data_IF_230869426902
#
_entry.id   IF_230869426902
#
_cell.length_a   1.000
_cell.length_b   1.000
_cell.length_c   1.000
_cell.angle_alpha   90.00
_cell.angle_beta   90.00
_cell.angle_gamma   90.00
#
_symmetry.space_group_name_H-M   'P 1'
#
loop_
_entity.id
_entity.type
_entity.pdbx_description
1 polymer ?
#
# COMPACT_ATOMS: atom_id res chain seq x y z
N UNK A 1 -5.96 1.18 24.95
CA UNK A 1 -6.48 0.28 23.90
C UNK A 1 -5.84 -0.26 22.95
N UNK A 2 -6.13 -1.53 22.97
CA UNK A 2 -5.59 -2.42 22.11
C UNK A 2 -5.18 -1.60 20.22
N UNK A 3 -4.77 -1.73 19.90
CA UNK A 3 -4.42 -0.88 18.30
C UNK A 3 -5.39 -1.57 17.46
N UNK A 4 -5.90 -1.57 16.72
CA UNK A 4 -6.94 -1.74 15.38
C UNK A 4 -6.27 -1.29 13.93
N UNK A 5 -5.54 -2.35 13.63
CA UNK A 5 -4.89 -2.58 12.11
C UNK A 5 -5.61 -2.54 10.95
N UNK A 6 -5.20 -1.60 10.69
CA UNK A 6 -6.20 -1.71 9.07
C UNK A 6 -5.09 -1.40 8.03
N UNK A 7 -5.23 -2.88 7.00
CA UNK A 7 -4.36 -3.74 6.41
C UNK A 7 -4.87 -3.71 5.02
N UNK A 8 -4.98 -3.12 3.83
CA UNK A 8 -4.27 -3.16 2.28
C UNK A 8 -3.99 -4.29 1.79
N UNK A 9 -4.60 -5.15 0.61
CA UNK A 9 -3.85 -5.87 -0.23
C UNK A 9 -3.63 -7.35 0.18
N UNK A 10 -4.42 -7.61 1.09
CA UNK A 10 -4.44 -8.53 1.82
C UNK A 10 -4.80 -10.08 1.19
N UNK A 11 -5.29 -9.71 -0.17
CA UNK A 11 -5.27 -11.35 -0.59
C UNK A 11 -4.42 -12.46 -1.15
N UNK A 12 -2.99 -11.70 -0.76
CA UNK A 12 -1.94 -12.11 -1.19
C UNK A 12 -0.50 -11.71 -0.82
N UNK A 13 0.55 -12.40 -1.07
CA UNK A 13 1.65 -11.51 -0.28
C UNK A 13 1.80 -10.79 0.52
N UNK A 14 2.61 -9.66 0.88
CA UNK A 14 3.05 -9.29 2.19
C UNK A 14 1.81 -8.81 3.27
N UNK A 15 0.85 -8.26 2.61
CA UNK A 15 -0.26 -7.89 2.93
C UNK A 15 -1.29 -9.02 3.87
N UNK A 16 -1.08 -10.24 3.10
CA UNK A 16 -1.69 -11.62 3.44
C UNK A 16 -0.46 -11.76 5.21
N UNK A 17 0.65 -12.09 4.50
CA UNK A 17 1.56 -12.24 5.92
C UNK A 17 1.17 -11.32 6.94
N UNK A 18 1.22 -9.88 6.61
CA UNK A 18 1.52 -9.26 7.96
C UNK A 18 -0.19 -9.25 8.55
N UNK A 19 -1.34 -9.91 8.05
CA UNK A 19 -2.19 -9.92 8.49
C UNK A 19 -2.77 -11.21 9.13
N UNK A 20 -1.77 -12.23 9.09
CA UNK A 20 -1.69 -13.81 9.92
C UNK A 20 -1.02 -12.98 11.16
N UNK A 21 0.47 -12.36 10.97
CA UNK A 21 1.41 -12.19 11.88
C UNK A 21 0.70 -11.10 12.95
N UNK A 22 -0.14 -10.07 12.57
CA UNK A 22 -1.24 -9.34 13.19
C UNK A 22 -2.15 -10.34 14.15
N UNK A 23 -2.88 -11.18 13.45
CA UNK A 23 -3.82 -11.85 14.08
C UNK A 23 -3.34 -12.72 15.06
N UNK A 24 -2.28 -13.66 14.73
CA UNK A 24 -1.62 -14.66 15.62
C UNK A 24 -0.81 -13.96 16.82
N UNK A 25 -0.56 -12.77 16.74
CA UNK A 25 -0.42 -12.22 18.38
C UNK A 25 -1.76 -11.04 18.61
N UNK A 26 -2.83 -12.16 18.68
CA UNK A 26 -3.81 -11.26 19.16
C UNK A 26 -4.58 -9.94 19.07
N UNK A 27 -3.81 -9.39 17.97
CA UNK A 27 -4.58 -8.27 17.66
C UNK A 27 -5.65 -8.14 16.90
N UNK A 28 -6.32 -6.89 16.69
CA UNK A 28 -7.37 -6.71 15.83
C UNK A 28 -6.93 -6.46 14.39
N UNK A 29 -7.53 -6.95 13.67
CA UNK A 29 -7.40 -6.39 12.13
C UNK A 29 -8.43 -6.10 11.03
N UNK A 30 -8.72 -5.31 10.42
CA UNK A 30 -9.35 -4.93 9.70
C UNK A 30 -8.75 -4.94 8.25
N UNK A 31 -9.20 -5.91 7.17
CA UNK A 31 -8.16 -6.47 5.77
C UNK A 31 -8.95 -5.78 4.91
N UNK A 32 -8.70 -5.26 3.40
CA UNK A 32 -9.65 -5.27 2.61
C UNK A 32 -8.47 -6.17 1.35
N UNK A 33 -9.40 -6.55 -0.14
CA UNK A 33 -8.79 -6.98 -0.75
C UNK A 33 -9.28 -6.27 -1.89
N UNK A 34 -8.50 -5.88 -3.19
CA UNK A 34 -8.81 -4.98 -3.76
C UNK A 34 -10.64 -5.28 -4.50
N UNK A 35 -10.56 -6.26 -4.83
CA UNK A 35 -12.19 -6.77 -4.95
C UNK A 35 -13.26 -6.30 -4.07
N UNK A 36 -12.74 -6.37 -2.98
CA UNK A 36 -13.60 -6.04 -1.84
C UNK A 36 -13.91 -4.41 -1.38
N UNK A 37 -12.47 -3.74 -1.58
CA UNK A 37 -12.74 -2.24 -1.87
C UNK A 37 -13.57 -1.40 -2.94
N UNK A 38 -13.17 -2.52 -4.06
CA UNK A 38 -13.96 -2.02 -5.51
C UNK A 38 -15.74 -1.78 -5.15
N UNK A 39 -16.08 -3.22 -4.37
CA UNK A 39 -17.25 -3.64 -4.10
C UNK A 39 -17.90 -2.63 -2.90
N UNK A 40 -17.08 -2.46 -2.02
CA UNK A 40 -17.49 -1.23 -1.11
C UNK A 40 -17.11 0.51 -1.36
N UNK A 41 -16.93 0.46 -2.80
CA UNK A 41 -16.66 1.63 -2.87
C UNK A 41 -17.62 1.81 -3.81
N UNK A 42 -18.49 0.46 -4.50
CA UNK A 42 -19.23 0.53 -5.18
C UNK A 42 -20.66 0.62 -4.73
N UNK A 43 -20.61 0.22 -3.42
CA UNK A 43 -22.08 -0.09 -2.86
C UNK A 43 -22.20 1.47 -1.80
N UNK A 44 -20.99 2.40 -1.42
CA UNK A 44 -21.35 3.32 -0.99
C UNK A 44 -21.47 4.45 -2.32
N UNK A 45 -20.61 4.47 -3.11
CA UNK A 45 -21.00 5.17 -4.67
C UNK A 45 -23.28 4.71 -4.61
N UNK A 46 -23.40 3.54 -4.85
CA UNK A 46 -24.85 3.31 -5.07
C UNK A 46 -25.53 4.03 -3.67
N UNK A 47 -25.13 3.93 -2.75
CA UNK A 47 -25.75 4.57 -0.99
C UNK A 47 -26.00 5.81 -1.34
N UNK A 48 -24.71 6.45 -1.53
CA UNK A 48 -24.36 7.73 -0.93
C UNK A 48 -24.01 8.76 -2.54
N UNK A 49 -24.12 8.21 -3.46
CA UNK A 49 -23.77 9.30 -4.72
C UNK A 49 -22.03 9.35 -4.94
N UNK A 50 -21.37 10.31 -4.79
CA UNK A 50 -19.89 10.55 -5.35
C UNK A 50 -19.01 10.17 -4.09
N UNK A 51 -17.90 9.84 -3.99
CA UNK A 51 -16.90 9.61 -2.85
C UNK A 51 -16.22 10.62 -3.28
N UNK A 52 -15.97 11.81 -2.41
CA UNK A 52 -14.97 12.65 -2.74
C UNK A 52 -13.37 12.41 -1.74
N UNK A 53 -14.05 11.82 -0.76
CA UNK A 53 -12.78 11.91 0.38
C UNK A 53 -12.89 10.71 1.32
N UNK A 54 -11.93 9.87 1.48
CA UNK A 54 -11.74 8.61 2.48
C UNK A 54 -11.28 9.60 3.84
N UNK A 55 -12.07 9.67 5.09
CA UNK A 55 -11.94 10.49 6.40
C UNK A 55 -11.23 9.68 7.20
N UNK A 56 -9.77 9.08 7.57
CA UNK A 56 -9.24 8.31 8.73
C UNK A 56 -9.73 9.39 9.25
N UNK A 57 -10.27 8.87 10.61
CA UNK A 57 -10.49 9.53 12.05
C UNK A 57 -9.56 8.60 12.74
N UNK A 58 -8.35 8.50 12.23
CA UNK A 58 -7.03 8.12 13.62
C UNK A 58 -7.29 9.46 14.63
N UNK A 59 -7.51 9.57 15.73
CA UNK A 59 -7.63 10.55 16.61
C UNK A 59 -6.26 11.23 16.91
N UNK A 60 -5.94 12.31 17.46
CA UNK A 60 -4.69 12.63 17.78
C UNK A 60 -3.22 11.31 18.78
N UNK A 61 -3.75 10.14 17.58
CA UNK A 61 -2.43 8.70 17.67
C UNK A 61 -2.77 8.18 16.53
N UNK A 62 -1.80 7.47 16.21
CA UNK A 62 -1.72 6.45 14.86
C UNK A 62 -0.62 6.56 14.73
N UNK A 63 -0.04 5.20 13.36
CA UNK A 63 0.78 5.15 12.54
C UNK A 63 0.37 4.82 11.31
N UNK A 64 0.83 5.51 10.29
CA UNK A 64 0.32 5.47 8.60
C UNK A 64 1.87 4.60 8.55
N UNK A 65 1.73 3.37 7.90
CA UNK A 65 2.66 2.28 7.40
C UNK A 65 2.34 2.19 6.10
N UNK A 66 3.53 2.78 5.23
CA UNK A 66 3.30 2.75 3.47
C UNK A 66 4.66 2.05 3.56
N UNK A 67 4.09 0.95 2.25
CA UNK A 67 5.00 -0.49 1.83
C UNK A 67 5.69 0.12 0.51
N UNK A 68 6.25 0.69 0.46
CA UNK A 68 7.43 0.98 -0.87
C UNK A 68 7.97 -0.23 -1.53
N UNK A 69 9.57 0.58 -2.08
CA UNK A 69 10.17 -0.77 -2.51
C UNK A 69 11.82 0.19 -2.24
N UNK A 70 12.68 -1.03 -2.38
CA UNK A 70 14.42 -0.70 -2.62
C UNK A 70 13.73 0.61 -3.99
N UNK A 71 13.14 0.28 -5.24
CA UNK A 71 12.63 1.17 -5.84
C UNK A 71 12.55 2.94 -6.07
N UNK A 72 12.08 3.01 -5.12
CA UNK A 72 11.59 4.47 -4.48
C UNK A 72 12.84 4.80 -3.69
N UNK A 73 14.13 4.54 -3.84
CA UNK A 73 15.46 4.71 -2.98
C UNK A 73 16.38 4.70 -4.52
N UNK A 74 16.55 4.24 -5.16
CA UNK A 74 17.12 3.69 -6.51
C UNK A 74 16.76 2.87 -7.23
N UNK A 75 16.88 4.00 -8.46
CA UNK A 75 15.97 3.30 -10.10
C UNK A 75 17.28 2.63 -11.22
N UNK A 76 16.51 1.90 -12.00
CA UNK A 76 17.24 0.94 -12.95
C UNK A 76 16.71 0.97 -14.01
N UNK A 77 17.40 -0.08 -15.09
CA UNK A 77 16.51 -0.48 -16.41
C UNK A 77 15.31 -1.29 -15.73
N UNK A 78 14.31 -1.69 -16.48
CA UNK A 78 13.29 -2.34 -17.24
C UNK A 78 11.65 -1.72 -16.33
N UNK A 79 11.96 -1.00 -15.07
CA UNK A 79 10.75 -0.48 -14.22
C UNK A 79 10.73 0.84 -13.98
N UNK A 80 11.33 1.18 -14.98
CA UNK A 80 11.27 2.52 -14.73
C UNK A 80 9.29 3.20 -14.15
N UNK A 81 8.47 2.80 -14.53
CA UNK A 81 7.33 3.20 -14.30
C UNK A 81 6.95 2.80 -13.38
N UNK A 82 7.77 1.71 -12.37
CA UNK A 82 7.18 1.25 -10.82
C UNK A 82 8.16 2.45 -10.00
N UNK A 83 9.27 2.38 -10.57
CA UNK A 83 10.43 3.51 -9.49
C UNK A 83 9.37 4.86 -9.31
N UNK A 84 9.25 5.27 -11.01
CA UNK A 84 8.18 6.77 -10.34
C UNK A 84 7.47 6.35 -9.51
N UNK A 85 6.63 5.99 -9.45
CA UNK A 85 4.88 5.69 -8.13
C UNK A 85 6.01 5.04 -7.26
N UNK A 86 7.33 4.78 -6.83
CA UNK A 86 7.72 4.51 -5.71
C UNK A 86 8.57 5.46 -4.99
N UNK A 87 9.18 6.35 -5.88
CA UNK A 87 9.48 7.40 -5.26
C UNK A 87 8.26 8.45 -4.85
N UNK A 88 6.64 8.83 -5.75
CA UNK A 88 6.30 9.35 -5.39
C UNK A 88 5.30 9.34 -3.67
N UNK A 89 6.06 7.78 -3.70
CA UNK A 89 5.71 6.75 -2.44
C UNK A 89 5.99 7.68 -1.05
N UNK A 90 7.38 7.41 -1.21
CA UNK A 90 8.30 8.72 -0.56
C UNK A 90 8.42 9.76 -0.43
N UNK A 91 8.18 10.95 -1.23
CA UNK A 91 7.88 12.17 -1.13
C UNK A 91 6.89 12.60 -0.21
N UNK A 92 5.28 11.80 -1.07
CA UNK A 92 3.94 12.02 0.07
C UNK A 92 3.77 11.05 1.40
N UNK A 93 4.96 10.40 1.75
CA UNK A 93 4.68 9.62 3.22
C UNK A 93 5.46 10.60 3.56
N UNK A 94 7.10 11.37 3.74
CA UNK A 94 7.63 12.15 3.94
C UNK A 94 7.06 13.33 4.46
N UNK A 95 6.42 14.15 3.53
CA UNK A 95 5.70 15.46 3.78
C UNK A 95 4.60 14.76 4.63
N UNK A 96 3.42 13.95 4.41
CA UNK A 96 2.73 13.33 5.34
C UNK A 96 3.39 13.29 7.08
N UNK A 97 4.50 13.00 6.83
CA UNK A 97 5.29 12.71 8.65
C UNK A 97 5.04 14.06 9.10
N UNK A 98 5.96 14.89 8.36
CA UNK A 98 6.41 16.19 8.50
C UNK A 98 4.56 16.91 9.09
N UNK A 99 3.67 16.73 8.52
CA UNK A 99 2.32 17.25 8.62
C UNK A 99 1.53 17.00 10.19
N UNK A 100 1.43 15.40 10.30
CA UNK A 100 0.99 14.48 11.00
C UNK A 100 1.63 14.74 12.24
N UNK A 101 3.09 14.44 12.26
CA UNK A 101 3.40 14.08 13.47
C UNK A 101 3.37 15.16 14.68
N UNK A 102 3.05 16.47 14.27
CA UNK A 102 2.42 17.46 15.92
C UNK A 102 1.44 17.04 16.16
N UNK A 103 0.27 16.44 15.35
CA UNK A 103 -0.54 15.54 15.77
C UNK A 103 -1.08 14.09 16.41
N UNK A 104 0.35 13.81 16.83
CA UNK A 104 0.65 12.70 17.73
C UNK A 104 0.75 11.29 16.40
N UNK A 105 1.01 11.29 15.31
CA UNK A 105 0.39 10.38 14.60
C UNK A 105 1.85 10.20 13.98
N UNK A 106 2.39 8.51 13.95
CA UNK A 106 3.75 8.34 13.13
C UNK A 106 3.74 8.07 11.87
N UNK A 107 4.54 8.37 10.76
CA UNK A 107 4.69 7.56 9.41
C UNK A 107 5.67 6.76 9.83
N UNK A 108 5.82 5.76 8.80
CA UNK A 108 7.13 4.65 8.11
C UNK A 108 6.87 3.91 7.09
N UNK A 109 8.07 3.99 6.00
CA UNK A 109 7.96 3.82 5.20
C UNK A 109 8.93 2.34 5.00
N UNK A 110 8.26 1.85 4.63
CA UNK A 110 8.66 -0.07 4.30
C UNK A 110 9.28 0.02 3.10
N UNK A 111 10.96 -0.43 2.50
CA UNK A 111 10.87 -0.50 1.60
C UNK A 111 12.04 -2.00 1.12
N UNK A 112 11.09 -2.96 1.07
CA UNK A 112 11.36 -4.50 0.52
C UNK A 112 11.85 -3.93 -1.07
N UNK A 113 13.18 -4.48 -0.74
CA UNK A 113 13.65 -5.07 -1.78
C UNK A 113 13.00 -6.41 -2.35
N UNK A 114 13.21 -7.74 -3.37
CA UNK A 114 13.24 -8.91 -3.45
C UNK A 114 12.50 -10.02 -2.74
N UNK A 115 11.70 -10.19 -2.22
CA UNK A 115 10.57 -11.08 -1.49
C UNK A 115 10.03 -12.08 -1.95
N UNK A 116 9.75 -12.97 -1.33
CA UNK A 116 9.05 -14.56 -1.79
C UNK A 116 7.88 -14.11 -2.02
N UNK A 117 7.29 -13.23 -3.01
CA UNK A 117 5.78 -13.35 -3.17
C UNK A 117 5.72 -13.38 -4.69
N UNK A 118 3.85 -13.59 -5.30
CA UNK A 118 3.74 -13.79 -6.27
C UNK A 118 3.99 -12.25 -7.09
N UNK A 119 4.71 -11.58 -6.94
CA UNK A 119 4.69 -9.99 -7.53
C UNK A 119 5.64 -10.20 -8.80
N UNK A 120 6.54 -10.22 -9.31
CA UNK A 120 7.17 -10.80 -10.16
C UNK A 120 6.38 -11.32 -11.46
N UNK A 121 5.58 -12.64 -10.77
CA UNK A 121 5.14 -13.42 -11.85
C UNK A 121 3.45 -12.73 -12.09
N UNK A 122 2.38 -13.54 -11.86
CA UNK A 122 1.41 -13.09 -12.53
C UNK A 122 0.50 -12.13 -11.56
N UNK A 123 0.92 -11.24 -10.90
CA UNK A 123 0.80 -10.08 -10.37
C UNK A 123 1.11 -8.73 -10.90
N UNK A 124 2.32 -9.03 -10.94
CA UNK A 124 3.31 -7.93 -12.38
C UNK A 124 2.13 -7.66 -13.82
N UNK A 125 1.60 -6.58 -13.81
CA UNK A 125 1.41 -5.60 -15.06
C UNK A 125 2.23 -5.45 -15.79
N UNK A 126 2.27 -6.24 -16.81
CA UNK A 126 3.40 -6.45 -18.27
C UNK A 126 2.81 -5.69 -19.08
N UNK A 127 3.78 -4.93 -19.70
CA UNK A 127 3.56 -4.02 -21.42
C UNK A 127 2.93 -5.59 -22.30
N UNK A 128 1.87 -5.16 -22.97
CA UNK A 128 1.69 -6.10 -24.49
C UNK A 128 2.39 -5.68 -25.31
N UNK A 129 2.95 -4.47 -25.32
CA UNK A 129 4.05 -4.42 -26.53
C UNK A 129 5.48 -4.72 -25.97
N UNK A 130 5.79 -5.69 -27.23
CA UNK A 130 7.30 -5.72 -26.79
C UNK A 130 7.78 -4.63 -28.15
N UNK A 131 9.52 -4.28 -27.41
CA UNK A 131 10.05 -3.54 -28.38
C UNK A 131 11.06 -4.43 -28.59
N UNK A 132 11.79 -4.81 -30.09
CA UNK A 132 12.64 -5.57 -30.20
C UNK A 132 13.79 -5.06 -29.76
N UNK A 133 14.27 -3.73 -29.62
CA UNK A 133 15.41 -3.66 -28.90
C UNK A 133 15.85 -3.96 -27.41
N UNK A 134 14.41 -4.18 -26.84
CA UNK A 134 14.04 -5.10 -25.65
C UNK A 134 14.23 -5.91 -25.52
N UNK A 135 14.79 -6.82 -25.55
CA UNK A 135 14.47 -8.56 -25.21
C UNK A 135 14.22 -8.93 -24.19
N UNK A 136 12.69 -10.06 -23.82
CA UNK A 136 12.47 -10.37 -22.27
C UNK A 136 13.84 -11.24 -21.55
#
# INVERSE_FOLDING_TARGET
MTPVWFITGCSTGLGRALATAVLERGLRAVVTARKQAERAAEQAEAAFGRIDVLVNNARRSGHVVSVSSLGGLAAFGATGYHHATKFAVEGLSESLAAEVGPLGIGVTIVEPAAFRTNWSGPSMRRSRTVIDDYPA
#
